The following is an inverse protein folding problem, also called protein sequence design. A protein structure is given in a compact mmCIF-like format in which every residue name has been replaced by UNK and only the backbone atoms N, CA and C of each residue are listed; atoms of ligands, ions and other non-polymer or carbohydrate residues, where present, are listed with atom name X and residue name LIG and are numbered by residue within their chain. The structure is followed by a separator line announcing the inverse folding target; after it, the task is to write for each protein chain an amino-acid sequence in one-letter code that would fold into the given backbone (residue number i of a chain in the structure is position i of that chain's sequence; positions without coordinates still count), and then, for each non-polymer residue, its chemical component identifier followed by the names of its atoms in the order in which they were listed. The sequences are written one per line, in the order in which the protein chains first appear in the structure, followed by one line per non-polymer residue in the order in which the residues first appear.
data_IF_033549017787
#
_entry.id   IF_033549017787
#
_cell.length_a   1.000
_cell.length_b   1.000
_cell.length_c   1.000
_cell.angle_alpha   90.00
_cell.angle_beta   90.00
_cell.angle_gamma   90.00
#
_symmetry.space_group_name_H-M   'P 1'
#
loop_
_entity.id
_entity.type
_entity.pdbx_description
1 polymer ?
#
# COMPACT_ATOMS: atom_id res chain seq x y z
N UNK A 1 21.71 25.87 -17.49
CA UNK A 1 20.99 25.38 -19.12
C UNK A 1 19.74 25.08 -18.54
N UNK A 2 18.46 25.55 -18.74
CA UNK A 2 17.42 25.56 -19.17
C UNK A 2 16.62 24.39 -19.07
N UNK A 3 15.75 23.94 -17.81
CA UNK A 3 14.66 23.04 -17.70
C UNK A 3 13.73 23.25 -18.49
N UNK A 4 13.93 22.55 -20.09
CA UNK A 4 12.98 22.43 -21.29
C UNK A 4 12.03 21.26 -20.61
N UNK A 5 10.94 21.94 -20.47
CA UNK A 5 9.40 21.23 -19.74
C UNK A 5 9.54 20.18 -20.97
N UNK A 6 9.87 18.99 -20.77
CA UNK A 6 9.94 17.53 -21.77
C UNK A 6 8.21 16.79 -22.33
N UNK A 7 8.58 16.87 -23.29
CA UNK A 7 7.26 16.14 -23.91
C UNK A 7 6.26 15.12 -22.64
N UNK A 8 5.38 14.91 -22.44
CA UNK A 8 4.41 13.79 -21.56
C UNK A 8 4.51 12.89 -22.40
N UNK A 9 4.82 12.47 -23.61
CA UNK A 9 4.48 10.90 -24.09
C UNK A 9 6.13 10.52 -24.21
N UNK A 10 7.50 11.55 -23.57
CA UNK A 10 8.40 10.78 -23.84
C UNK A 10 8.89 9.47 -22.44
N UNK A 11 8.41 8.89 -22.38
CA UNK A 11 8.27 8.05 -20.95
C UNK A 11 9.59 7.20 -21.07
N UNK A 12 10.42 8.03 -20.14
CA UNK A 12 12.16 7.89 -20.34
C UNK A 12 12.41 6.67 -19.10
N UNK A 13 11.98 5.71 -19.59
CA UNK A 13 12.56 3.80 -18.53
C UNK A 13 14.33 3.89 -17.75
N UNK A 14 14.76 4.96 -18.91
CA UNK A 14 16.39 4.79 -18.23
C UNK A 14 17.15 6.40 -18.47
N UNK A 15 18.17 6.12 -17.58
CA UNK A 15 18.42 7.96 -17.53
C UNK A 15 19.28 7.89 -18.81
N UNK A 16 19.59 9.13 -19.34
CA UNK A 16 20.13 9.69 -20.14
C UNK A 16 21.80 8.97 -20.11
N UNK A 17 22.19 9.42 -18.85
CA UNK A 17 23.68 8.69 -18.62
C UNK A 17 24.21 7.27 -18.32
N UNK A 18 22.90 6.41 -18.14
CA UNK A 18 22.77 5.10 -17.74
C UNK A 18 23.77 4.28 -19.15
N UNK A 19 25.02 3.73 -18.84
CA UNK A 19 25.62 3.14 -19.61
C UNK A 19 24.74 1.71 -20.22
N UNK A 20 25.24 1.19 -21.52
CA UNK A 20 24.53 -0.29 -22.01
C UNK A 20 24.49 -0.79 -21.02
N UNK A 21 25.85 -1.51 -20.72
CA UNK A 21 25.36 -2.55 -19.18
C UNK A 21 24.43 -1.85 -17.82
N UNK A 22 24.72 -1.13 -17.41
CA UNK A 22 23.60 -0.62 -16.62
C UNK A 22 22.19 -0.52 -17.28
N UNK A 23 22.19 -0.34 -18.21
CA UNK A 23 20.24 -0.64 -18.89
C UNK A 23 20.28 -2.42 -18.81
N UNK A 24 21.21 -3.11 -18.98
CA UNK A 24 21.05 -4.17 -19.11
C UNK A 24 20.42 -4.46 -17.81
N UNK A 25 21.58 -3.98 -16.53
CA UNK A 25 21.25 -4.26 -15.18
C UNK A 25 19.90 -4.16 -14.93
N UNK A 26 19.36 -2.69 -15.16
CA UNK A 26 18.13 -2.33 -14.52
C UNK A 26 17.05 -3.28 -14.96
N UNK A 27 16.76 -3.41 -16.40
CA UNK A 27 16.02 -4.88 -17.20
C UNK A 27 16.12 -5.65 -16.26
N UNK A 28 17.02 -6.07 -15.65
CA UNK A 28 17.24 -7.87 -15.04
C UNK A 28 16.03 -7.45 -14.15
N UNK A 29 17.22 -6.58 -12.96
CA UNK A 29 16.19 -6.30 -11.58
C UNK A 29 14.78 -6.03 -11.79
N UNK A 30 14.53 -5.12 -13.33
CA UNK A 30 12.76 -4.89 -13.58
C UNK A 30 12.63 -6.25 -13.28
N UNK A 31 12.97 -7.22 -13.98
CA UNK A 31 12.57 -8.73 -14.72
C UNK A 31 12.20 -9.69 -13.32
N UNK A 32 13.00 -9.44 -11.86
CA UNK A 32 13.16 -9.86 -11.11
C UNK A 32 12.49 -9.25 -9.57
N UNK A 33 12.45 -8.29 -9.29
CA UNK A 33 12.00 -7.45 -8.26
C UNK A 33 10.61 -7.44 -8.77
N UNK A 34 9.99 -6.61 -9.52
CA UNK A 34 8.58 -6.16 -9.73
C UNK A 34 7.89 -6.68 -10.15
N UNK A 35 7.95 -8.23 -11.31
CA UNK A 35 6.96 -9.07 -11.05
C UNK A 35 6.78 -9.77 -9.55
N UNK A 36 7.59 -10.04 -9.16
CA UNK A 36 7.99 -10.94 -7.85
C UNK A 36 6.68 -10.00 -6.60
N UNK A 37 7.34 -8.72 -6.70
CA UNK A 37 6.53 -7.59 -5.87
C UNK A 37 4.82 -7.66 -6.39
N UNK A 38 4.81 -7.61 -7.00
CA UNK A 38 3.65 -7.30 -7.86
C UNK A 38 2.46 -9.12 -7.29
N UNK A 39 2.95 -9.52 -7.95
CA UNK A 39 2.55 -11.17 -7.66
C UNK A 39 2.43 -11.68 -5.62
N UNK A 40 3.35 -11.13 -5.34
CA UNK A 40 3.46 -11.31 -3.47
C UNK A 40 2.34 -10.32 -2.91
N UNK A 41 2.45 -9.28 -3.50
CA UNK A 41 1.40 -7.93 -3.15
C UNK A 41 0.08 -8.01 -3.51
N UNK A 42 -0.18 -8.85 -4.89
CA UNK A 42 -1.66 -9.14 -4.95
C UNK A 42 -1.90 -10.44 -4.26
N UNK A 43 -1.20 -11.23 -3.82
CA UNK A 43 -2.19 -13.01 -2.94
C UNK A 43 -2.43 -12.00 -2.00
N UNK A 44 -1.27 -11.15 -1.27
CA UNK A 44 -1.76 -10.57 0.24
C UNK A 44 -3.36 -9.95 0.50
N UNK A 45 -3.16 -9.13 -0.69
CA UNK A 45 -4.53 -8.06 -0.70
C UNK A 45 -5.98 -9.44 -0.92
N UNK A 46 -5.16 -10.60 -1.70
CA UNK A 46 -6.12 -11.44 -1.65
C UNK A 46 -6.98 -12.05 -0.14
N UNK A 47 -5.85 -12.31 0.90
CA UNK A 47 -6.17 -12.61 2.08
C UNK A 47 -6.53 -12.09 3.02
N UNK A 48 -6.22 -10.46 2.87
CA UNK A 48 -7.06 -9.18 3.61
C UNK A 48 -8.48 -9.45 3.23
N UNK A 49 -8.99 -9.48 2.41
CA UNK A 49 -10.05 -9.17 1.48
C UNK A 49 -11.07 -10.53 1.66
N UNK A 50 -10.01 -11.74 2.29
CA UNK A 50 -10.63 -12.92 2.18
C UNK A 50 -11.90 -12.68 3.37
N UNK A 51 -11.75 -12.00 4.49
CA UNK A 51 -12.50 -12.13 5.35
C UNK A 51 -13.95 -11.69 5.88
N UNK A 52 -13.47 -10.52 4.77
CA UNK A 52 -14.95 -9.40 4.32
C UNK A 52 -15.92 -10.78 3.46
N UNK A 53 -15.33 -11.46 2.53
CA UNK A 53 -16.02 -11.97 1.66
C UNK A 53 -16.67 -13.45 2.32
N UNK A 54 -15.70 -14.37 3.57
CA UNK A 54 -16.51 -15.03 3.57
C UNK A 54 -17.08 -14.63 5.09
N UNK A 55 -17.09 -13.72 5.73
CA UNK A 55 -18.03 -13.35 6.47
C UNK A 55 -19.63 -12.81 6.09
N UNK A 56 -19.46 -12.80 5.11
CA UNK A 56 -20.77 -12.55 4.22
C UNK A 56 -20.85 -14.28 3.92
N UNK A 57 -20.13 -14.84 3.40
CA UNK A 57 -20.53 -16.12 2.31
C UNK A 57 -20.64 -17.51 3.77
N UNK A 58 -20.64 -17.37 4.89
CA UNK A 58 -21.23 -18.52 5.56
C UNK A 58 -19.99 -18.35 7.05
N UNK A 59 -19.16 -17.89 7.28
CA UNK A 59 -18.50 -17.63 8.97
C UNK A 59 -18.67 -17.10 9.66
N UNK A 60 -19.58 -16.33 9.61
CA UNK A 60 -20.70 -15.95 10.20
C UNK A 60 -21.75 -16.87 10.88
N UNK A 61 -22.23 -17.43 10.09
CA UNK A 61 -23.22 -18.19 11.19
C UNK A 61 -22.73 -19.50 11.15
N UNK A 62 -21.43 -20.62 10.59
CA UNK A 62 -20.62 -21.37 10.78
C UNK A 62 -20.10 -21.48 12.27
N UNK A 63 -19.57 -20.21 12.35
CA UNK A 63 -18.77 -19.79 13.69
C UNK A 63 -18.91 -19.32 14.70
N UNK A 64 -20.78 -18.99 14.43
CA UNK A 64 -21.40 -18.18 15.49
C UNK A 64 -21.04 -16.52 16.04
N UNK A 65 -20.45 -15.78 15.07
CA UNK A 65 -20.25 -15.00 14.95
C UNK A 65 -21.19 -13.99 15.23
N UNK A 66 -20.92 -12.93 16.55
CA UNK A 66 -21.92 -11.87 17.12
C UNK A 66 -21.41 -10.52 17.30
N UNK A 67 -22.16 -9.71 17.05
CA UNK A 67 -21.74 -8.56 17.52
C UNK A 67 -20.71 -7.60 16.39
N UNK A 68 -19.26 -7.38 17.27
CA UNK A 68 -18.67 -6.45 16.36
C UNK A 68 -17.35 -7.55 16.30
N UNK A 69 -17.47 -8.71 16.11
CA UNK A 69 -16.14 -10.12 16.00
C UNK A 69 -15.79 -9.70 14.31
N UNK A 70 -16.44 -9.92 13.71
CA UNK A 70 -15.61 -9.23 12.18
C UNK A 70 -14.54 -8.33 12.20
N UNK A 71 -15.26 -6.87 13.16
CA UNK A 71 -14.25 -6.09 13.16
C UNK A 71 -13.08 -6.08 13.71
N UNK A 72 -13.05 -7.16 14.69
CA UNK A 72 -11.99 -7.28 15.64
C UNK A 72 -11.13 -8.57 15.72
N UNK A 73 -11.64 -9.58 14.01
CA UNK A 73 -10.84 -10.42 13.48
C UNK A 73 -10.05 -9.35 12.04
N UNK A 74 -10.57 -8.49 12.07
CA UNK A 74 -9.64 -7.45 10.90
C UNK A 74 -9.00 -6.95 11.88
N UNK A 75 -9.32 -6.74 13.47
CA UNK A 75 -8.01 -6.02 13.67
C UNK A 75 -6.77 -6.44 14.61
N UNK A 76 -7.46 -8.08 14.58
CA UNK A 76 -6.20 -8.65 15.39
C UNK A 76 -5.26 -9.24 13.79
N UNK A 77 -5.36 -9.65 12.69
CA UNK A 77 -4.58 -8.61 11.74
C UNK A 77 -3.69 -7.74 11.94
N UNK A 78 -3.94 -6.36 12.09
CA UNK A 78 -3.81 -5.15 11.91
C UNK A 78 -2.49 -5.23 13.21
N UNK A 79 -3.13 -5.61 14.43
CA UNK A 79 -2.30 -5.49 15.77
C UNK A 79 -0.98 -6.63 15.02
N UNK A 80 -1.14 -8.15 14.76
CA UNK A 80 -0.51 -8.47 14.25
C UNK A 80 0.78 -8.10 12.87
N UNK A 81 0.38 -7.32 12.18
CA UNK A 81 1.43 -7.02 11.17
C UNK A 81 2.01 -5.57 12.26
N UNK A 82 1.44 -4.58 12.72
CA UNK A 82 2.07 -3.73 13.61
C UNK A 82 2.74 -3.95 14.45
N UNK A 83 3.01 -5.06 15.47
CA UNK A 83 3.76 -5.69 16.55
C UNK A 83 4.88 -6.51 16.03
N UNK A 84 4.44 -6.74 14.42
CA UNK A 84 5.53 -7.67 13.68
C UNK A 84 6.30 -6.68 13.05
N UNK A 85 6.51 -5.46 12.40
CA UNK A 85 6.91 -4.79 11.92
C UNK A 85 8.68 -4.40 12.55
N UNK A 86 8.50 -4.53 14.25
CA UNK A 86 9.32 -3.90 15.05
C UNK A 86 10.20 -4.96 15.19
N UNK A 87 10.27 -5.91 15.63
CA UNK A 87 11.12 -7.12 14.83
C UNK A 87 12.14 -7.32 14.01
N UNK A 88 10.72 -7.19 12.52
CA UNK A 88 11.55 -7.59 11.16
C UNK A 88 12.04 -6.48 11.12
N UNK A 89 12.34 -5.18 11.63
CA UNK A 89 13.18 -3.84 10.89
C UNK A 89 14.44 -4.20 11.54
N UNK A 90 14.17 -5.03 12.85
CA UNK A 90 16.10 -5.09 12.97
C UNK A 90 16.29 -6.28 12.58
N UNK A 91 15.34 -7.43 12.38
CA UNK A 91 15.78 -8.85 11.34
C UNK A 91 16.39 -8.47 10.23
N UNK A 92 15.94 -7.62 9.49
CA UNK A 92 16.15 -7.01 7.80
C UNK A 92 18.21 -6.57 7.56
N UNK A 93 18.93 -6.51 9.23
CA UNK A 93 20.09 -5.75 9.27
C UNK A 93 21.02 -6.99 9.23
N UNK A 94 20.43 -8.01 9.96
CA UNK A 94 21.22 -8.95 10.43
C UNK A 94 21.31 -10.36 9.28
N UNK A 95 19.93 -10.58 9.07
CA UNK A 95 19.27 -11.77 7.95
C UNK A 95 19.43 -11.51 6.40
N UNK A 96 19.83 -12.10 5.54
CA UNK A 96 19.54 -11.65 4.36
C UNK A 96 18.22 -11.23 3.90
N UNK A 97 17.67 -10.81 3.37
CA UNK A 97 16.32 -10.41 2.95
C UNK A 97 15.51 -11.58 1.91
N UNK A 98 16.34 -12.20 1.00
CA UNK A 98 16.31 -13.14 0.09
C UNK A 98 15.79 -14.39 0.84
N UNK A 99 16.24 -14.73 2.43
CA UNK A 99 15.78 -15.38 2.99
C UNK A 99 14.63 -15.18 4.02
N UNK A 100 14.36 -13.72 4.16
CA UNK A 100 13.54 -13.68 5.29
C UNK A 100 12.52 -13.98 4.58
N UNK A 101 12.52 -12.61 3.66
CA UNK A 101 10.96 -12.55 2.95
C UNK A 101 9.80 -13.52 2.24
N UNK A 102 10.76 -14.79 1.71
CA UNK A 102 10.17 -15.82 1.47
C UNK A 102 9.86 -16.90 2.59
N UNK A 103 10.55 -17.07 3.56
CA UNK A 103 10.25 -17.93 4.59
C UNK A 103 8.57 -17.40 5.30
N UNK A 104 9.01 -15.73 5.23
CA UNK A 104 7.87 -15.11 5.97
C UNK A 104 6.08 -15.36 5.09
N UNK A 105 6.43 -15.19 3.68
CA UNK A 105 5.48 -15.57 2.76
C UNK A 105 5.00 -16.77 3.04
N UNK A 106 5.63 -17.81 3.08
CA UNK A 106 5.19 -19.57 3.28
C UNK A 106 5.04 -19.72 4.53
N UNK A 107 5.26 -19.18 5.55
CA UNK A 107 4.61 -19.15 7.35
C UNK A 107 3.54 -18.55 7.39
N UNK A 108 3.48 -17.51 6.46
CA UNK A 108 1.92 -16.43 6.03
C UNK A 108 0.89 -17.51 5.46
N UNK A 109 1.69 -18.57 4.64
CA UNK A 109 0.61 -19.03 3.31
C UNK A 109 -0.15 -20.19 4.41
N UNK A 110 0.76 -21.16 5.36
CA UNK A 110 0.65 -21.90 6.00
C UNK A 110 -0.75 -21.24 6.89
N UNK A 111 -0.74 -20.17 7.59
CA UNK A 111 -1.27 -19.55 8.56
C UNK A 111 -2.58 -19.25 7.64
N UNK A 112 -2.32 -19.05 6.28
CA UNK A 112 -3.60 -19.04 5.51
C UNK A 112 -4.60 -19.99 5.59
N UNK A 113 -3.82 -21.32 4.86
CA UNK A 113 -4.37 -22.27 5.03
C UNK A 113 -5.09 -22.91 6.55
N UNK A 114 -4.53 -22.97 7.12
CA UNK A 114 -4.59 -23.39 8.86
C UNK A 114 -6.57 -22.56 8.75
N UNK A 115 -6.42 -21.59 8.44
CA UNK A 115 -8.01 -20.75 8.79
C UNK A 115 -9.26 -21.79 8.36
N UNK A 116 -8.73 -22.10 7.42
CA UNK A 116 -10.16 -23.14 6.72
C UNK A 116 -10.61 -23.85 7.49
N UNK A 117 -9.76 -24.60 8.67
CA UNK A 117 -9.86 -25.67 9.70
C UNK A 117 -10.87 -24.87 11.04
N UNK A 118 -10.68 -23.44 10.81
CA UNK A 118 -11.54 -22.94 12.15
C UNK A 118 -12.48 -22.95 12.52
N UNK A 119 -12.85 -23.41 13.77
CA UNK A 119 -13.81 -23.91 14.82
C UNK A 119 -14.79 -22.87 15.39
N UNK A 120 -13.82 -21.80 15.90
CA UNK A 120 -13.95 -20.65 16.75
C UNK A 120 -13.69 -19.69 16.34
N UNK A 121 -14.14 -18.21 16.89
CA UNK A 121 -13.73 -16.88 17.07
C UNK A 121 -12.14 -17.07 17.62
N UNK A 122 -12.04 -17.42 18.44
CA UNK A 122 -10.68 -17.22 19.55
C UNK A 122 -9.21 -17.97 18.14
N UNK A 123 -9.49 -19.55 17.68
CA UNK A 123 -8.58 -19.89 16.66
C UNK A 123 -8.63 -19.38 15.42
N UNK A 124 -9.99 -18.56 15.03
CA UNK A 124 -10.10 -17.80 13.97
C UNK A 124 -9.46 -16.16 13.77
N UNK A 125 -9.21 -15.72 15.44
CA UNK A 125 -8.48 -14.56 15.48
C UNK A 125 -7.09 -15.03 16.00
N UNK A 126 -6.42 -16.04 16.58
CA UNK A 126 -5.35 -16.51 16.47
C UNK A 126 -4.36 -16.44 15.37
N UNK A 127 -4.86 -17.48 13.99
CA UNK A 127 -4.81 -17.55 13.02
C UNK A 127 -4.35 -16.00 12.50
N UNK A 128 -5.57 -14.94 12.20
CA UNK A 128 -5.44 -13.78 12.06
C UNK A 128 -4.30 -13.33 12.55
N UNK A 129 -3.66 -13.38 13.91
CA UNK A 129 -2.62 -12.76 14.69
C UNK A 129 -1.76 -13.03 13.59
N UNK A 130 -1.37 -13.88 13.09
CA UNK A 130 0.14 -14.84 12.73
C UNK A 130 0.07 -14.36 11.42
N UNK A 131 -1.20 -14.34 10.72
CA UNK A 131 -0.61 -13.93 9.74
C UNK A 131 -0.51 -12.51 8.95
N UNK A 132 -0.90 -12.03 10.13
CA UNK A 132 -0.72 -10.38 10.23
C UNK A 132 0.87 -9.99 10.87
N UNK A 133 1.12 -10.75 11.04
CA UNK A 133 2.62 -11.23 12.11
C UNK A 133 3.73 -11.46 11.15
N UNK A 134 3.21 -12.30 10.10
CA UNK A 134 3.77 -12.83 8.82
C UNK A 134 4.22 -12.26 7.85
N UNK A 135 3.41 -11.19 8.00
CA UNK A 135 3.22 -10.50 6.46
C UNK A 135 3.66 -8.77 6.95
N UNK A 136 3.97 -8.78 8.36
CA UNK A 136 4.50 -7.35 8.30
C UNK A 136 5.84 -6.78 7.79
N UNK A 137 6.75 -7.75 7.78
CA UNK A 137 7.91 -7.87 7.40
C UNK A 137 8.01 -7.41 5.50
N UNK A 138 6.78 -7.61 4.85
CA UNK A 138 6.74 -7.60 3.30
C UNK A 138 6.33 -6.08 2.87
N UNK A 139 5.82 -5.51 3.77
CA UNK A 139 5.77 -4.21 2.93
C UNK A 139 7.14 -2.93 3.01
N UNK A 140 8.08 -3.18 3.76
CA UNK A 140 9.20 -2.19 4.36
C UNK A 140 10.00 -3.31 4.07
N UNK A 141 10.52 -4.62 3.93
CA UNK A 141 11.41 -5.39 3.25
C UNK A 141 11.71 -5.36 1.69
N UNK A 142 10.20 -4.89 0.98
CA UNK A 142 9.88 -4.88 -0.83
C UNK A 142 10.56 -3.17 -0.67
N UNK A 143 10.21 -2.27 -0.15
CA UNK A 143 10.77 -0.67 0.16
C UNK A 143 12.01 -0.83 -0.05
N UNK A 144 13.36 -1.53 1.08
CA UNK A 144 14.11 -1.24 1.32
C UNK A 144 14.57 -2.08 0.05
N UNK A 145 14.34 -3.29 -0.18
CA UNK A 145 15.03 -3.96 -2.04
C UNK A 145 14.55 -2.72 -2.77
N UNK A 146 13.64 -2.00 -3.07
CA UNK A 146 13.79 -0.94 -4.42
C UNK A 146 14.20 0.04 -4.04
N UNK A 147 14.78 0.53 -2.53
CA UNK A 147 15.63 1.68 -2.34
C UNK A 147 17.34 1.41 -2.22
N UNK A 148 17.62 -0.36 -2.01
CA UNK A 148 18.89 -0.68 -2.46
C UNK A 148 19.23 -0.84 -3.91
N UNK A 149 18.42 -0.63 -4.74
CA UNK A 149 18.37 -1.57 -6.45
C UNK A 149 18.48 -0.39 -7.23
N UNK A 150 17.50 0.71 -6.66
CA UNK A 150 16.87 1.86 -7.90
C UNK A 150 17.27 2.79 -7.20
N UNK A 151 17.32 3.85 -8.18
CA UNK A 151 17.17 5.57 -8.02
C UNK A 151 16.34 6.13 -7.81
N UNK A 152 16.26 7.17 -6.73
CA UNK A 152 14.87 7.60 -6.14
C UNK A 152 13.52 8.11 -7.13
N UNK A 153 14.13 8.17 -8.64
CA UNK A 153 13.79 8.51 -9.88
C UNK A 153 13.04 7.17 -10.67
N UNK A 154 13.55 6.05 -10.27
CA UNK A 154 13.43 5.12 -10.48
C UNK A 154 11.80 3.97 -10.15
N UNK A 155 12.25 4.47 -8.68
CA UNK A 155 10.98 3.69 -7.67
C UNK A 155 9.71 4.12 -8.22
N UNK A 156 9.20 5.53 -8.39
CA UNK A 156 8.01 5.69 -8.41
C UNK A 156 6.94 4.89 -9.29
N UNK A 157 7.64 4.71 -10.44
CA UNK A 157 7.24 4.22 -11.54
C UNK A 157 6.72 2.61 -11.43
N UNK A 158 7.50 1.98 -11.26
CA UNK A 158 7.90 -0.06 -10.16
C UNK A 158 6.87 0.37 -9.15
N UNK A 159 6.83 1.19 -7.89
CA UNK A 159 5.67 1.44 -7.15
C UNK A 159 4.44 1.61 -7.57
N UNK A 160 3.97 2.55 -8.96
CA UNK A 160 2.86 1.90 -9.27
C UNK A 160 2.35 0.81 -9.76
N UNK A 161 3.16 -0.08 -10.52
CA UNK A 161 3.00 -1.55 -10.86
C UNK A 161 2.21 -2.49 -9.54
N UNK A 162 3.63 -2.44 -8.42
CA UNK A 162 3.34 -3.07 -7.07
C UNK A 162 1.83 -2.44 -6.64
N UNK A 163 1.84 -1.50 -6.81
CA UNK A 163 0.56 -1.08 -5.82
C UNK A 163 -0.81 -1.57 -6.46
N UNK A 164 -0.88 -1.70 -7.90
CA UNK A 164 -1.80 -2.25 -8.76
C UNK A 164 -2.26 -3.47 -8.15
N UNK A 165 -1.69 -4.29 -7.75
CA UNK A 165 -1.35 -5.45 -6.88
C UNK A 165 -2.66 -5.66 -5.91
N UNK A 166 -2.68 -4.66 -5.46
CA UNK A 166 -3.58 -4.42 -4.48
C UNK A 166 -4.83 -4.22 -4.61
N UNK A 167 -5.52 -3.66 -5.61
CA UNK A 167 -6.93 -3.42 -6.44
C UNK A 167 -6.92 -4.86 -7.12
N UNK A 168 -6.10 -5.39 -7.81
CA UNK A 168 -6.44 -6.09 -8.35
C UNK A 168 -6.78 -7.87 -7.18
N UNK A 169 -5.76 -7.85 -6.06
CA UNK A 169 -5.88 -8.65 -5.21
C UNK A 169 -7.22 -8.79 -4.82
N UNK A 170 -7.91 -7.79 -4.45
CA UNK A 170 -9.09 -7.83 -3.72
C UNK A 170 -10.19 -8.13 -4.21
N UNK A 171 -10.24 -7.34 -5.90
CA UNK A 171 -10.83 -7.89 -6.89
C UNK A 171 -10.98 -9.48 -7.46
N UNK A 172 -9.81 -10.11 -7.40
CA UNK A 172 -9.68 -11.24 -6.91
C UNK A 172 -10.57 -12.58 -6.37
N UNK A 173 -10.34 -11.78 -4.66
CA UNK A 173 -10.34 -12.37 -3.73
C UNK A 173 -12.19 -12.29 -3.99
N UNK A 174 -12.75 -11.64 -4.34
CA UNK A 174 -14.36 -11.33 -4.60
C UNK A 174 -14.45 -12.36 -5.85
N UNK A 175 -13.78 -12.21 -6.56
CA UNK A 175 -14.60 -13.48 -7.70
C UNK A 175 -14.03 -15.13 -7.45
N UNK A 176 -13.07 -14.92 -6.77
CA UNK A 176 -12.82 -16.55 -5.84
C UNK A 176 -13.79 -17.04 -4.71
N UNK A 177 -14.06 -16.36 -4.32
CA UNK A 177 -14.97 -16.43 -3.26
C UNK A 177 -16.64 -16.50 -3.86
N UNK A 178 -17.10 -15.83 -4.74
CA UNK A 178 -18.12 -16.10 -5.69
C UNK A 178 -17.97 -17.52 -6.58
N UNK A 179 -16.66 -17.75 -7.22
CA UNK A 179 -16.50 -19.22 -7.78
C UNK A 179 -17.15 -20.29 -6.28
N UNK A 180 -16.22 -20.34 -5.59
CA UNK A 180 -16.16 -21.04 -4.43
C UNK A 180 -17.42 -21.44 -3.72
N UNK A 181 -17.86 -20.40 -3.61
CA UNK A 181 -19.33 -20.56 -2.91
C UNK A 181 -20.58 -20.74 -4.07
N UNK A 182 -20.50 -20.14 -5.15
CA UNK A 182 -20.95 -21.36 -6.32
C UNK A 182 -21.13 -22.68 -6.77
N UNK A 183 -19.70 -23.44 -6.62
CA UNK A 183 -19.44 -25.12 -7.14
C UNK A 183 -18.42 -25.28 -6.08
N UNK A 184 -18.58 -24.88 -5.06
CA UNK A 184 -17.10 -25.78 -4.32
C UNK A 184 -17.65 -25.73 -2.56
N UNK A 185 -19.07 -25.22 -2.78
CA UNK A 185 -19.63 -25.19 -1.39
C UNK A 185 -20.84 -26.48 -1.29
N UNK A 186 -20.41 -27.21 -0.05
CA UNK A 186 -20.48 -28.89 0.24
C UNK A 186 -19.59 -29.72 -0.35
N UNK A 187 -18.77 -28.96 -1.31
CA UNK A 187 -18.02 -30.36 -1.81
C UNK A 187 -16.79 -31.09 -0.50
N UNK A 188 -16.83 -32.40 -0.43
CA UNK A 188 -16.17 -32.71 0.51
C UNK A 188 -16.36 -32.36 1.87
N UNK A 189 -18.26 -32.03 2.35
CA UNK A 189 -18.40 -31.44 3.22
C UNK A 189 -17.76 -30.23 3.86
N UNK A 190 -16.86 -29.39 4.03
CA UNK A 190 -16.78 -27.93 3.31
C UNK A 190 -17.27 -27.24 3.22
N UNK A 191 -17.81 -26.49 3.87
CA UNK A 191 -18.36 -24.62 3.13
C UNK A 191 -17.41 -24.04 2.39
N UNK A 192 -18.10 -23.53 1.31
CA UNK A 192 -17.54 -22.87 0.42
C UNK A 192 -16.68 -21.52 0.98
N UNK A 193 -16.91 -21.19 2.21
CA UNK A 193 -15.42 -20.30 2.24
C UNK A 193 -14.19 -20.45 2.97
N UNK A 194 -14.27 -22.00 3.31
CA UNK A 194 -13.52 -23.00 3.60
C UNK A 194 -12.61 -23.33 2.50
N UNK A 195 -13.54 -23.54 0.99
CA UNK A 195 -12.18 -23.81 0.07
C UNK A 195 -11.34 -22.80 -0.49
N UNK A 196 -12.03 -21.34 0.03
CA UNK A 196 -11.45 -20.07 -0.89
C UNK A 196 -10.17 -19.84 -0.22
N UNK A 197 -9.86 -20.09 1.39
CA UNK A 197 -8.98 -20.21 2.02
C UNK A 197 -7.90 -21.35 1.20
N UNK A 198 -8.16 -22.54 1.10
CA UNK A 198 -7.61 -23.40 0.48
C UNK A 198 -7.41 -23.03 -0.87
N UNK A 199 -8.03 -22.19 -1.29
CA UNK A 199 -7.44 -22.01 -3.07
C UNK A 199 -6.38 -21.01 -2.72
N UNK A 200 -6.42 -19.83 -1.94
CA UNK A 200 -5.93 -18.54 -1.80
C UNK A 200 -4.60 -19.17 -1.08
N UNK A 201 -4.01 -20.16 -0.53
CA UNK A 201 -2.95 -20.87 0.24
C UNK A 201 -2.17 -21.46 -0.93
N UNK A 202 -3.02 -22.36 -1.96
CA UNK A 202 -2.34 -23.01 -2.74
C UNK A 202 -1.79 -22.15 -4.15
N UNK A 203 -2.53 -20.83 -4.13
CA UNK A 203 -1.28 -19.72 -4.89
C UNK A 203 -0.11 -18.89 -3.87
N UNK A 204 -0.67 -18.90 -2.77
CA UNK A 204 0.45 -18.20 -1.29
C UNK A 204 1.64 -19.20 -2.07
N UNK A 205 1.62 -20.23 -1.37
CA UNK A 205 2.84 -21.05 -1.25
C UNK A 205 3.79 -20.91 -2.21
N UNK A 206 3.59 -21.51 -3.30
CA UNK A 206 4.56 -21.16 -4.43
C UNK A 206 5.25 -20.43 -4.88
N UNK A 207 4.42 -19.13 -4.75
CA UNK A 207 4.51 -17.58 -4.85
C UNK A 207 5.73 -17.11 -3.79
N UNK A 208 5.61 -17.46 -2.19
CA UNK A 208 6.62 -17.44 -1.50
C UNK A 208 7.82 -18.35 -1.82
N UNK A 209 7.70 -19.62 -1.91
CA UNK A 209 8.38 -20.94 -3.10
C UNK A 209 9.75 -19.69 -3.75
N UNK A 210 9.11 -19.24 -5.31
CA UNK A 210 9.44 -18.47 -5.97
C UNK A 210 10.16 -17.40 -5.50
N UNK A 211 10.05 -16.95 -4.26
CA UNK A 211 11.03 -15.74 -3.86
C UNK A 211 12.08 -16.29 -3.83
N UNK A 212 12.27 -17.63 -2.88
CA UNK A 212 13.95 -17.24 -2.49
C UNK A 212 14.22 -17.18 -4.23
N UNK A 213 13.91 -18.14 -4.86
CA UNK A 213 14.73 -18.16 -6.69
C UNK A 213 14.88 -16.84 -7.10
N UNK A 214 13.95 -16.09 -6.78
CA UNK A 214 14.24 -14.99 -7.87
C UNK A 214 14.08 -13.41 -6.97
N UNK A 215 14.09 -13.55 -5.47
CA UNK A 215 14.71 -12.52 -5.08
C UNK A 215 15.98 -12.28 -4.97
N UNK A 216 16.50 -10.86 -5.64
CA UNK A 216 17.91 -10.44 -6.06
C UNK A 216 18.52 -10.23 -4.32
N UNK A 217 17.74 -9.92 -3.18
CA UNK A 217 18.33 -9.84 -2.11
C UNK A 217 18.80 -8.43 -1.93
N UNK A 218 19.86 -8.05 -1.34
CA UNK A 218 20.69 -6.53 -0.91
C UNK A 218 21.86 -6.21 -1.90
N UNK A 219 22.29 -5.85 -2.17
CA UNK A 219 23.71 -5.36 -3.12
C UNK A 219 24.65 -5.45 -2.08
N UNK A 220 24.68 -6.02 -0.63
CA UNK A 220 25.42 -6.46 0.66
C UNK A 220 25.44 -7.55 0.51
N UNK A 221 24.33 -8.24 0.87
CA UNK A 221 24.20 -9.61 0.93
C UNK A 221 23.00 -9.71 -0.87
N UNK A 222 24.32 -9.84 -1.59
CA UNK A 222 23.44 -10.29 -3.06
C UNK A 222 22.69 -12.02 -3.54
N UNK A 223 21.61 -12.09 -3.61
CA UNK A 223 21.52 -13.78 -4.03
C UNK A 223 22.30 -13.76 -5.45
N UNK A 224 23.37 -14.77 -5.26
CA UNK A 224 24.51 -15.15 -6.06
C UNK A 224 23.61 -15.91 -7.17
N UNK A 225 22.24 -16.60 -7.04
CA UNK A 225 21.97 -17.30 -7.97
C UNK A 225 21.19 -16.54 -9.28
N UNK A 226 21.13 -15.45 -8.86
CA UNK A 226 20.69 -14.38 -9.64
C UNK A 226 21.44 -13.51 -10.35
N UNK A 227 22.26 -13.24 -9.55
CA UNK A 227 23.20 -11.83 -9.85
C UNK A 227 24.68 -12.49 -9.70
N UNK A 228 25.54 -12.08 -10.78
CA UNK A 228 26.77 -11.80 -10.92
C UNK A 228 27.35 -11.27 -9.92
N UNK A 229 28.82 -11.26 -9.93
CA UNK A 229 29.73 -10.60 -8.94
C UNK A 229 29.75 -9.05 -9.76
N UNK A 230 29.91 -9.34 -11.28
CA UNK A 230 30.14 -7.83 -12.11
C UNK A 230 28.91 -7.00 -11.71
N UNK A 231 27.62 -7.88 -11.59
CA UNK A 231 25.99 -6.87 -11.62
C UNK A 231 25.85 -6.14 -10.57
N UNK A 232 26.47 -6.88 -9.28
CA UNK A 232 26.81 -5.90 -7.99
C UNK A 232 27.68 -4.97 -8.13
N UNK A 233 28.73 -5.29 -8.78
CA UNK A 233 30.09 -3.76 -8.77
C UNK A 233 29.30 -2.79 -9.91
N UNK A 234 28.49 -2.94 -11.18
CA UNK A 234 28.13 -2.12 -11.39
C UNK A 234 26.67 -1.29 -10.48
N UNK A 235 25.83 -2.34 -9.94
CA UNK A 235 25.21 -1.53 -9.07
C UNK A 235 25.37 -0.54 -8.31
N UNK A 236 26.40 -1.42 -7.63
CA UNK A 236 27.25 -0.26 -6.21
C UNK A 236 27.78 1.32 -7.08
N UNK A 237 28.72 1.12 -7.94
CA UNK A 237 29.15 1.76 -8.86
C UNK A 237 27.95 3.05 -9.16
N UNK A 238 27.20 2.63 -10.06
CA UNK A 238 25.74 3.91 -10.20
C UNK A 238 24.74 4.28 -9.23
N UNK A 239 25.14 3.37 -8.35
CA UNK A 239 24.42 4.13 -6.98
C UNK A 239 25.02 4.82 -6.27
N UNK A 240 26.58 5.13 -5.98
CA UNK A 240 27.55 5.38 -5.38
C UNK A 240 27.46 6.98 -6.47
N UNK A 241 27.46 6.80 -7.84
CA UNK A 241 27.28 8.29 -8.49
C UNK A 241 25.76 8.97 -8.31
N UNK A 242 25.11 8.20 -7.85
CA UNK A 242 23.67 9.09 -7.32
C UNK A 242 23.78 9.36 -6.07
N UNK A 243 24.62 9.91 -5.30
CA UNK A 243 24.59 9.85 -3.81
C UNK A 243 24.47 9.06 -2.94
N UNK A 244 23.86 7.34 -3.36
CA UNK A 244 23.55 6.48 -2.49
C UNK A 244 24.93 5.65 -1.92
N UNK A 245 24.91 6.41 -0.73
CA UNK A 245 25.65 5.59 0.63
C UNK A 245 25.13 4.58 1.24
N UNK A 246 25.93 3.31 1.08
CA UNK A 246 25.37 2.20 1.61
C UNK A 246 26.37 2.52 2.80
N UNK A 247 25.99 2.96 4.10
CA UNK A 247 25.96 2.67 5.52
C UNK A 247 24.96 1.64 5.84
N UNK A 248 26.05 0.53 6.39
CA UNK A 248 25.61 -0.68 6.91
C UNK A 248 24.97 -0.08 8.40
N UNK A 249 24.23 -0.38 8.45
CA UNK A 249 23.85 0.32 10.50
C UNK A 249 22.43 1.11 10.55
N UNK A 250 21.98 0.54 11.47
CA UNK A 250 20.68 1.80 12.36
C UNK A 250 21.14 2.57 12.96
N UNK A 251 21.47 3.36 12.22
CA UNK A 251 22.06 5.18 13.18
C UNK A 251 20.82 5.74 14.20
N UNK A 252 21.24 5.61 15.18
CA UNK A 252 20.17 6.88 15.98
C UNK A 252 20.16 7.79 15.92
N UNK A 253 21.11 8.64 15.22
CA UNK A 253 21.44 10.17 15.26
C UNK A 253 20.76 9.98 14.19
N UNK A 254 20.13 9.28 12.96
CA UNK A 254 19.67 9.45 11.40
C UNK A 254 18.05 9.78 12.21
N UNK A 255 17.74 8.49 13.30
CA UNK A 255 16.52 8.72 13.65
C UNK A 255 15.96 10.06 14.73
N UNK A 256 17.39 10.60 15.36
CA UNK A 256 16.64 12.07 15.79
C UNK A 256 17.20 13.05 15.24
N UNK A 257 17.52 13.44 14.44
CA UNK A 257 17.53 14.00 12.70
C UNK A 257 16.09 14.17 11.79
N UNK A 258 15.68 12.91 12.01
CA UNK A 258 14.12 13.05 11.35
C UNK A 258 12.91 13.36 12.41
N UNK A 259 13.46 12.77 13.77
CA UNK A 259 12.49 13.72 14.31
C UNK A 259 12.86 14.99 14.77
N UNK A 260 13.57 15.52 14.02
CA UNK A 260 14.10 17.03 14.67
C UNK A 260 13.30 17.71 13.18
N UNK A 261 12.79 17.29 12.28
CA UNK A 261 12.47 17.98 10.39
C UNK A 261 11.08 17.63 10.98
N UNK A 262 10.62 18.86 10.96
CA UNK A 262 9.38 19.52 10.88
C UNK A 262 8.41 19.21 9.31
N UNK A 263 9.16 18.83 8.27
CA UNK A 263 8.94 17.83 7.03
C UNK A 263 8.45 16.87 7.09
N UNK A 264 9.12 15.91 8.18
CA UNK A 264 8.75 14.34 8.67
C UNK A 264 7.54 14.73 9.87
N UNK A 265 7.32 15.38 10.33
CA UNK A 265 6.23 15.32 10.91
C UNK A 265 4.84 15.52 9.84
N UNK A 266 5.16 16.69 9.38
CA UNK A 266 3.66 17.26 8.13
C UNK A 266 3.93 15.68 7.71
N UNK A 267 4.72 15.14 6.94
CA UNK A 267 4.23 14.06 6.40
C UNK A 267 4.19 13.01 7.12
N UNK A 268 4.30 12.73 8.23
CA UNK A 268 3.21 11.74 9.05
C UNK A 268 1.76 12.34 9.25
N UNK A 269 1.67 13.17 9.73
CA UNK A 269 0.37 13.33 9.54
C UNK A 269 -0.50 13.61 8.54
N UNK A 270 -0.23 13.83 7.09
CA UNK A 270 -0.46 13.36 5.69
C UNK A 270 -0.78 12.03 5.90
N UNK A 271 -0.08 11.24 5.85
CA UNK A 271 -0.16 9.65 5.67
C UNK A 271 -1.11 9.17 6.75
N UNK A 272 -1.13 9.57 8.17
CA UNK A 272 -2.05 9.39 9.02
C UNK A 272 -3.44 9.58 8.13
N UNK A 273 -3.76 10.70 8.06
CA UNK A 273 -4.73 10.73 7.61
C UNK A 273 -5.29 10.36 6.18
N UNK A 274 -4.18 9.97 5.03
CA UNK A 274 -4.64 8.91 4.20
C UNK A 274 -4.81 7.59 4.58
N UNK A 275 -4.11 6.52 5.43
CA UNK A 275 -5.10 6.05 6.27
C UNK A 275 -6.05 5.95 6.78
N UNK A 276 -6.45 6.67 8.06
CA UNK A 276 -7.81 7.13 8.12
C UNK A 276 -9.08 7.04 7.44
N UNK A 277 -8.48 7.83 6.05
CA UNK A 277 -9.50 8.52 4.82
C UNK A 277 -9.64 7.07 3.92
N UNK A 278 -8.64 6.38 4.00
CA UNK A 278 -9.06 4.99 3.11
C UNK A 278 -9.85 3.77 3.92
N UNK A 279 -10.01 3.72 5.18
CA UNK A 279 -10.47 2.63 6.30
C UNK A 279 -11.73 2.30 5.45
N UNK A 280 -12.46 3.04 4.66
CA UNK A 280 -13.77 2.33 4.13
C UNK A 280 -13.99 1.43 2.76
N UNK A 281 -13.03 0.95 2.76
CA UNK A 281 -12.37 0.12 2.00
C UNK A 281 -12.02 -1.06 2.32
N UNK A 282 -11.33 -0.98 3.52
CA UNK A 282 -11.13 -2.49 4.49
C UNK A 282 -12.03 -2.76 5.35
N UNK A 283 -13.09 -1.94 5.51
CA UNK A 283 -14.22 -1.92 6.33
C UNK A 283 -15.35 -3.26 6.44
N UNK A 284 -15.64 -3.42 4.88
CA UNK A 284 -15.94 -4.44 4.81
C UNK A 284 -17.56 -3.95 4.47
N UNK A 285 -18.34 -2.52 4.19
CA UNK A 285 -19.23 -1.84 4.17
C UNK A 285 -20.03 -1.93 3.01
N UNK A 286 -19.32 -2.48 1.95
CA UNK A 286 -20.53 -2.54 0.77
C UNK A 286 -20.98 -4.05 0.83
N UNK A 287 -19.72 -5.04 1.12
CA UNK A 287 -20.08 -6.44 1.39
C UNK A 287 -21.50 -6.85 2.42
N UNK A 288 -21.33 -5.72 3.24
CA UNK A 288 -22.50 -5.66 4.57
C UNK A 288 -23.82 -5.65 3.76
N UNK A 289 -24.08 -3.90 3.14
CA UNK A 289 -24.53 -3.42 2.59
C UNK A 289 -25.48 -4.50 1.58
N UNK A 290 -24.43 -5.23 0.52
CA UNK A 290 -24.96 -6.05 -0.52
C UNK A 290 -25.63 -6.91 0.24
N UNK A 291 -25.20 -7.59 1.51
CA UNK A 291 -25.62 -8.97 2.62
C UNK A 291 -27.19 -8.62 3.27
N UNK A 292 -27.45 -6.71 3.22
CA UNK A 292 -28.52 -6.68 3.72
C UNK A 292 -30.08 -6.49 3.15
N UNK A 293 -29.52 -6.68 1.80
CA UNK A 293 -30.28 -6.57 0.37
C UNK A 293 -31.38 -8.01 0.35
N UNK A 294 -30.99 -8.58 0.98
CA UNK A 294 -31.50 -10.08 1.50
C UNK A 294 -32.33 -11.17 0.03
N UNK A 295 -31.78 -10.13 -1.42
CA UNK A 295 -32.50 -10.53 -2.92
C UNK A 295 -30.74 -11.00 -3.94
N UNK A 296 -29.68 -11.52 -3.06
CA UNK A 296 -28.55 -11.76 -4.08
C UNK A 296 -27.93 -13.25 -3.27
N UNK A 297 -27.78 -14.04 -3.96
CA UNK A 297 -26.91 -15.49 -3.51
C UNK A 297 -25.69 -15.20 -3.64
N UNK A 298 -24.91 -15.96 -2.26
CA UNK A 298 -23.42 -15.78 -1.59
C UNK A 298 -22.65 -15.92 -3.09
N UNK A 299 -23.06 -16.06 -3.99
CA UNK A 299 -22.01 -16.12 -5.15
C UNK A 299 -22.47 -14.83 -5.79
N UNK A 300 -23.77 -14.28 -6.14
CA UNK A 300 -23.89 -13.04 -6.67
C UNK A 300 -23.17 -11.86 -6.24
N UNK A 301 -23.50 -11.68 -4.53
CA UNK A 301 -23.38 -11.28 -3.98
C UNK A 301 -21.69 -10.68 -3.72
N UNK A 302 -20.83 -11.77 -3.60
CA UNK A 302 -19.29 -11.12 -4.38
C UNK A 302 -18.95 -11.09 -5.19
N UNK A 303 -19.55 -11.60 -6.37
CA UNK A 303 -19.39 -11.11 -7.61
C UNK A 303 -19.99 -9.43 -7.96
N UNK A 304 -20.41 -9.17 -7.29
CA UNK A 304 -21.32 -7.76 -7.15
C UNK A 304 -19.80 -6.82 -6.21
N UNK A 305 -19.93 -7.37 -5.22
CA UNK A 305 -18.20 -7.06 -4.59
C UNK A 305 -17.13 -6.48 -5.34
N UNK A 306 -17.05 -7.31 -6.01
CA UNK A 306 -15.54 -7.08 -7.27
C UNK A 306 -15.54 -5.76 -7.99
N UNK A 307 -17.32 -5.60 -8.15
CA UNK A 307 -17.31 -3.79 -9.29
C UNK A 307 -16.27 -2.70 -8.54
N UNK A 308 -16.31 -2.98 -7.51
CA UNK A 308 -15.49 -1.62 -6.67
C UNK A 308 -14.41 -1.72 -6.95
N UNK A 309 -13.36 -2.46 -6.42
CA UNK A 309 -12.39 -2.24 -6.69
C UNK A 309 -11.60 -2.83 -8.08
N UNK A 310 -12.36 -3.26 -8.98
CA UNK A 310 -12.59 -2.75 -10.63
C UNK A 310 -12.36 -1.64 -10.90
N UNK A 311 -13.24 -0.98 -10.36
CA UNK A 311 -13.27 0.83 -10.89
C UNK A 311 -11.96 1.29 -10.29
N UNK A 312 -11.59 0.63 -9.01
CA UNK A 312 -10.07 0.83 -8.14
C UNK A 312 -8.89 1.23 -9.26
N UNK A 313 -8.46 -0.04 -9.81
CA UNK A 313 -7.85 0.09 -11.46
C UNK A 313 -7.73 1.59 -12.29
N UNK A 314 -8.67 1.42 -12.44
CA UNK A 314 -9.14 2.88 -13.23
C UNK A 314 -9.03 4.13 -12.39
N UNK A 315 -9.45 4.05 -11.14
CA UNK A 315 -9.06 5.52 -10.61
C UNK A 315 -7.49 5.57 -10.45
N UNK A 316 -6.91 4.18 -9.74
CA UNK A 316 -5.60 4.57 -9.86
C UNK A 316 -4.09 4.89 -10.43
N UNK A 317 -5.10 4.24 -12.14
CA UNK A 317 -4.19 4.78 -13.37
C UNK A 317 -4.35 6.47 -13.44
N UNK A 318 -5.91 6.37 -13.14
CA UNK A 318 -6.28 7.81 -13.95
C UNK A 318 -5.52 8.75 -13.22
N UNK A 319 -5.23 8.77 -11.80
CA UNK A 319 -4.94 9.50 -11.03
C UNK A 319 -3.15 9.91 -10.80
N UNK A 320 -2.73 8.86 -10.98
CA UNK A 320 -1.13 8.91 -11.32
C UNK A 320 -0.15 9.31 -12.25
N UNK A 321 -1.32 9.17 -13.70
CA UNK A 321 -1.04 9.34 -14.50
C UNK A 321 -1.26 11.44 -14.69
N UNK A 322 -2.26 11.64 -14.43
CA UNK A 322 -2.99 13.07 -13.72
C UNK A 322 -1.58 13.68 -12.92
N UNK A 323 -1.40 12.75 -11.74
CA UNK A 323 -0.37 13.58 -11.30
C UNK A 323 0.99 13.95 -11.63
N UNK A 324 1.52 12.94 -12.51
CA UNK A 324 2.99 12.94 -13.26
C UNK A 324 2.72 14.12 -14.49
N UNK A 325 1.48 13.75 -15.03
CA UNK A 325 1.51 15.01 -16.52
C UNK A 325 0.88 16.07 -16.40
N UNK A 326 0.05 16.78 -15.20
CA UNK A 326 -0.75 17.68 -15.13
C UNK A 326 -0.77 18.00 -13.79
N UNK A 327 -0.92 18.01 -12.86
CA UNK A 327 -1.79 18.32 -11.74
C UNK A 327 -0.71 18.54 -10.88
N UNK A 328 0.51 17.25 -10.31
CA UNK A 328 1.45 17.72 -9.32
C UNK A 328 0.74 16.96 -7.99
N UNK A 329 1.40 16.65 -6.80
CA UNK A 329 0.99 15.24 -5.95
C UNK A 329 0.03 16.07 -5.51
N UNK A 330 0.04 17.19 -4.79
CA UNK A 330 -1.23 17.67 -3.80
C UNK A 330 -2.10 17.62 -5.08
N UNK A 331 -2.76 18.21 -5.80
CA UNK A 331 -3.69 18.13 -6.50
C UNK A 331 -4.52 16.61 -7.12
N UNK A 332 -3.22 15.88 -7.39
CA UNK A 332 -4.04 14.49 -7.27
C UNK A 332 -4.24 13.87 -6.30
N UNK A 333 -3.86 14.38 -5.22
CA UNK A 333 -4.41 13.92 -3.87
C UNK A 333 -5.94 14.28 -3.82
N UNK A 334 -5.87 15.47 -4.23
CA UNK A 334 -7.43 16.73 -4.13
C UNK A 334 -8.25 15.85 -4.97
N UNK A 335 -8.13 15.45 -6.34
CA UNK A 335 -9.04 14.76 -7.23
C UNK A 335 -9.52 13.99 -6.38
N UNK A 336 -8.62 12.83 -6.22
CA UNK A 336 -8.59 11.45 -5.69
C UNK A 336 -9.95 11.53 -4.49
N UNK A 337 -9.78 12.48 -3.56
CA UNK A 337 -10.24 12.65 -2.20
C UNK A 337 -11.73 13.22 -2.58
N UNK A 338 -11.91 14.35 -3.72
CA UNK A 338 -12.86 14.89 -3.98
C UNK A 338 -13.98 13.68 -4.42
N UNK A 339 -13.19 13.15 -4.95
CA UNK A 339 -14.30 11.84 -5.65
C UNK A 339 -14.80 10.70 -4.33
N UNK A 340 -13.86 10.54 -3.82
CA UNK A 340 -14.20 9.39 -2.58
C UNK A 340 -15.19 10.37 -1.81
N UNK A 341 -14.77 11.48 -1.59
CA UNK A 341 -15.64 12.89 -0.58
C UNK A 341 -17.32 12.69 -0.61
N UNK A 342 -17.76 12.89 -2.29
CA UNK A 342 -18.90 12.51 -3.17
C UNK A 342 -19.53 11.26 -2.50
N UNK A 343 -19.01 10.17 -2.22
CA UNK A 343 -19.29 8.71 -2.19
C UNK A 343 -19.93 8.59 -0.60
N UNK A 344 -18.69 9.75 0.12
CA UNK A 344 -18.46 9.23 1.51
C UNK A 344 -20.10 10.25 2.16
N UNK A 345 -20.48 11.31 1.48
CA UNK A 345 -21.20 12.33 1.79
C UNK A 345 -22.87 11.39 1.50
N UNK A 346 -22.72 10.91 0.41
CA UNK A 346 -23.94 10.13 0.18
C UNK A 346 -24.12 9.10 1.02
N UNK A 347 -23.26 8.55 1.58
CA UNK A 347 -23.44 7.33 2.86
C UNK A 347 -23.73 7.46 3.68
N UNK A 348 -23.03 8.86 4.22
CA UNK A 348 -23.57 9.43 5.72
C UNK A 348 -24.71 9.61 5.47
N UNK A 349 -25.52 10.42 4.70
CA UNK A 349 -26.86 10.71 4.58
C UNK A 349 -27.85 9.35 4.43
N UNK A 350 -27.33 8.26 3.72
CA UNK A 350 -28.09 7.42 3.88
C UNK A 350 -29.38 7.07 3.02
N UNK A 351 -30.31 8.19 3.49
CA UNK A 351 -31.82 7.62 3.15
C UNK A 351 -31.92 8.89 1.63
N UNK A 352 -31.17 7.94 0.95
CA UNK A 352 -30.79 8.13 -0.83
C UNK A 352 -31.82 7.35 -2.05
N UNK A 353 -32.07 7.37 -3.11
CA UNK A 353 -32.33 5.79 -3.70
C UNK A 353 -31.05 4.98 -4.03
N UNK A 354 -31.41 3.89 -4.26
CA UNK A 354 -30.60 3.01 -3.87
C UNK A 354 -29.43 2.67 -4.91
N UNK A 355 -29.60 3.67 -6.38
CA UNK A 355 -28.92 3.90 -7.34
C UNK A 355 -27.69 5.21 -6.89
N UNK A 356 -27.89 5.85 -5.96
CA UNK A 356 -27.08 6.82 -4.79
C UNK A 356 -26.25 5.97 -4.47
N UNK A 357 -26.46 4.57 -3.81
CA UNK A 357 -25.61 3.73 -2.78
C UNK A 357 -24.49 3.24 -3.47
N UNK A 358 -25.38 2.32 -4.47
CA UNK A 358 -24.43 1.79 -5.78
C UNK A 358 -23.31 2.79 -6.17
N UNK A 359 -23.46 3.85 -6.61
CA UNK A 359 -22.46 4.82 -6.90
C UNK A 359 -21.60 5.49 -5.65
N UNK A 360 -22.35 5.77 -4.66
CA UNK A 360 -21.24 6.25 -3.90
C UNK A 360 -20.16 4.48 -3.13
N UNK A 361 -20.58 3.38 -3.49
CA UNK A 361 -20.03 2.07 -2.69
C UNK A 361 -18.91 2.26 -4.08
N UNK A 362 -18.87 2.48 -5.17
CA UNK A 362 -18.43 2.33 -6.21
C UNK A 362 -17.14 3.44 -6.51
N UNK A 363 -17.47 4.76 -6.06
CA UNK A 363 -16.61 5.50 -5.83
C UNK A 363 -15.36 5.06 -4.79
N UNK A 364 -15.45 4.31 -3.65
CA UNK A 364 -14.06 4.50 -2.45
C UNK A 364 -13.38 4.28 -2.74
N UNK A 365 -13.39 2.97 -3.59
CA UNK A 365 -11.30 2.60 -4.27
C UNK A 365 -10.83 3.74 -4.48
N UNK A 366 -11.31 5.74 -5.07
CA UNK A 366 -10.16 6.22 -5.53
C UNK A 366 -9.44 7.00 -4.30
N UNK A 367 -9.77 6.72 -2.72
CA UNK A 367 -9.12 6.92 -1.87
C UNK A 367 -7.58 6.38 -1.96
N UNK A 368 -7.86 5.19 -2.42
CA UNK A 368 -7.02 4.35 -2.62
C UNK A 368 -5.70 4.71 -3.44
N UNK A 369 -6.19 5.18 -4.69
CA UNK A 369 -5.61 5.32 -6.35
C UNK A 369 -4.34 6.41 -6.29
N UNK A 370 -4.14 7.13 -4.77
CA UNK A 370 -3.33 7.89 -4.80
C UNK A 370 -2.41 7.68 -3.77
N UNK A 371 -2.22 6.77 -3.47
CA UNK A 371 -1.03 6.03 -2.27
C UNK A 371 0.36 6.03 -3.32
N UNK A 372 0.48 5.81 -4.54
CA UNK A 372 1.72 5.78 -5.24
C UNK A 372 2.22 7.15 -5.19
N UNK A 373 1.47 8.19 -5.03
CA UNK A 373 1.36 9.83 -5.29
C UNK A 373 2.30 9.86 -4.36
N UNK A 374 1.59 9.93 -2.99
CA UNK A 374 1.68 10.19 -1.63
C UNK A 374 3.05 9.68 -1.17
N UNK A 375 3.72 7.88 -1.49
CA UNK A 375 4.77 7.96 -0.99
C UNK A 375 6.03 8.36 -2.01
N UNK A 376 5.32 8.86 -3.14
CA UNK A 376 6.39 9.39 -4.12
C UNK A 376 6.64 10.61 -3.49
N UNK A 377 5.74 11.10 -3.34
CA UNK A 377 6.04 12.89 -2.65
C UNK A 377 6.50 12.78 -1.20
N UNK A 378 6.25 12.03 -0.29
CA UNK A 378 7.61 11.56 0.92
C UNK A 378 8.46 11.48 0.81
N UNK A 379 8.99 10.51 -0.32
CA UNK A 379 10.02 10.22 -1.15
C UNK A 379 10.92 11.24 -1.55
N UNK A 380 10.54 12.45 -2.08
CA UNK A 380 11.20 13.17 -2.89
C UNK A 380 11.12 14.68 -1.77
N UNK A 381 11.01 14.81 -0.74
CA UNK A 381 10.82 15.60 0.26
C UNK A 381 11.75 15.43 1.37
N UNK A 382 12.36 14.28 1.83
CA UNK A 382 13.15 13.41 2.71
C UNK A 382 14.83 13.44 1.83
N UNK A 383 14.67 14.12 1.15
CA UNK A 383 15.98 14.16 0.16
C UNK A 383 17.98 14.00 1.06
N UNK A 384 17.67 14.76 2.20
CA UNK A 384 18.87 15.27 2.62
C UNK A 384 19.67 13.69 2.67
N UNK A 385 19.16 12.54 3.00
CA UNK A 385 20.07 11.59 3.15
C UNK A 385 19.28 10.30 2.88
N UNK A 386 20.26 9.05 2.22
CA UNK A 386 19.09 7.75 1.55
C UNK A 386 18.81 7.17 2.60
N UNK A 387 19.70 7.10 3.87
CA UNK A 387 19.49 6.12 4.67
C UNK A 387 18.35 6.84 5.32
N UNK A 388 18.24 8.36 6.09
CA UNK A 388 17.01 8.84 6.18
C UNK A 388 16.08 8.46 5.51
N UNK A 389 15.72 8.72 4.40
CA UNK A 389 14.55 8.23 3.50
C UNK A 389 14.31 7.36 4.03
N UNK A 390 14.73 6.03 3.30
CA UNK A 390 14.06 4.54 3.48
C UNK A 390 13.53 4.68 5.22
N UNK A 391 14.33 5.07 6.31
CA UNK A 391 14.10 4.44 7.58
C UNK A 391 12.57 5.71 8.01
N UNK A 392 12.68 6.82 7.29
CA UNK A 392 11.57 7.62 7.76
C UNK A 392 10.18 7.39 7.01
N UNK A 393 10.17 6.98 5.54
CA UNK A 393 9.68 6.08 5.16
C UNK A 393 8.70 4.76 5.95
N UNK A 394 9.82 3.79 6.20
CA UNK A 394 9.32 2.88 7.07
C UNK A 394 8.08 3.41 8.33
N UNK A 395 9.17 4.73 9.08
CA UNK A 395 8.08 4.91 10.58
C UNK A 395 7.27 5.64 9.79
N UNK A 396 7.01 6.61 9.35
CA UNK A 396 5.89 6.70 9.21
C UNK A 396 4.65 5.86 8.38
N UNK A 397 4.65 5.11 7.84
CA UNK A 397 4.01 3.75 7.24
C UNK A 397 3.67 3.11 8.70
N UNK A 398 4.58 3.00 9.64
CA UNK A 398 4.28 1.82 10.82
C UNK A 398 3.15 2.77 12.01
N UNK A 399 3.83 4.11 11.96
CA UNK A 399 2.85 4.91 12.68
C UNK A 399 1.69 5.06 12.25
N UNK A 400 1.26 5.35 10.53
CA UNK A 400 0.02 5.66 10.10
C UNK A 400 -0.94 4.55 10.22
N UNK A 401 0.12 3.46 10.26
CA UNK A 401 -0.84 2.29 9.71
C UNK A 401 -1.51 1.80 11.57
N UNK A 402 -0.30 2.16 12.24
CA UNK A 402 -0.74 1.61 13.60
C UNK A 402 -1.94 2.20 14.00
N UNK A 403 -2.44 3.87 13.69
CA UNK A 403 -3.81 4.51 13.81
C UNK A 403 -4.81 3.43 13.11
N UNK A 404 -4.57 2.52 12.26
CA UNK A 404 -5.95 1.94 12.47
C UNK A 404 -6.04 0.77 12.75
N UNK A 405 -5.40 -0.05 13.88
CA UNK A 405 -5.76 -0.81 14.93
C UNK A 405 -6.77 -0.85 15.45
N UNK A 406 -7.25 0.96 16.60
CA UNK A 406 -8.18 0.91 17.52
C UNK A 406 -9.33 1.90 16.35
N UNK A 407 -8.44 2.73 15.48
CA UNK A 407 -9.82 3.20 14.25
C UNK A 407 -11.07 2.42 14.46
N UNK A 408 -11.39 1.17 13.49
CA UNK A 408 -11.99 0.54 13.32
C UNK A 408 -12.98 0.34 14.08
N UNK A 409 -12.62 -0.08 15.26
CA UNK A 409 -12.85 -0.70 16.42
C UNK A 409 -13.92 0.50 17.11
N UNK A 410 -13.87 1.88 17.33
CA UNK A 410 -14.56 2.38 17.42
C UNK A 410 -15.19 3.03 16.18
N UNK A 411 -15.47 3.12 15.26
CA UNK A 411 -15.85 4.07 13.92
C UNK A 411 -16.72 3.11 12.72
N UNK A 412 -16.12 1.53 12.78
CA UNK A 412 -17.00 0.77 11.69
C UNK A 412 -17.54 -0.37 13.13
N UNK A 413 -17.90 -0.36 13.68
CA UNK A 413 -18.37 -1.10 14.72
C UNK A 413 -19.71 -2.13 13.79
N UNK A 414 -19.25 -3.41 13.69
CA UNK A 414 -19.91 -4.38 12.80
C UNK A 414 -21.65 -3.97 13.13
N UNK A 415 -21.74 -4.24 14.37
CA UNK A 415 -23.33 -4.43 14.94
C UNK A 415 -24.41 -2.70 14.41
N UNK A 416 -23.14 -1.71 13.71
CA UNK A 416 -24.05 -0.61 12.72
C UNK A 416 -23.86 -0.66 11.41
N UNK A 417 -23.87 -1.66 11.10
CA UNK A 417 -23.30 -2.02 9.71
C UNK A 417 -24.75 -2.55 9.32
N UNK A 418 -25.32 -1.95 7.80
CA UNK A 418 -24.67 -1.38 6.94
C UNK A 418 -24.65 -0.50 6.47
N UNK A 419 -24.53 0.86 7.62
CA UNK A 419 -25.31 2.08 7.37
C UNK A 419 -23.80 2.77 7.81
N UNK A 420 -22.79 2.60 9.50
CA UNK A 420 -22.07 2.67 9.66
C UNK A 420 -21.47 4.48 10.03
N UNK A 421 -22.62 5.25 10.09
CA UNK A 421 -22.79 6.52 10.20
C UNK A 421 -21.51 7.17 10.68
N UNK A 422 -20.80 6.53 11.96
CA UNK A 422 -19.50 6.95 12.65
C UNK A 422 -18.45 6.75 12.11
N UNK A 423 -18.55 6.22 11.43
CA UNK A 423 -17.30 5.51 10.32
C UNK A 423 -17.16 6.48 9.18
N UNK A 424 -18.27 6.58 8.32
CA UNK A 424 -18.51 7.25 6.72
C UNK A 424 -17.74 8.73 6.99
N UNK A 425 -18.37 9.47 8.21
CA UNK A 425 -18.49 10.80 8.93
C UNK A 425 -16.38 10.81 9.40
N UNK A 426 -16.21 10.10 10.02
CA UNK A 426 -14.78 10.13 10.18
C UNK A 426 -13.53 9.99 9.51
N UNK A 427 -14.18 8.97 8.41
CA UNK A 427 -13.18 8.28 6.69
C UNK A 427 -13.53 9.99 6.45
N UNK A 428 -15.07 10.86 6.02
CA UNK A 428 -14.88 12.11 5.28
C UNK A 428 -14.12 13.44 6.08
N UNK A 429 -14.28 12.81 7.74
CA UNK A 429 -13.26 14.84 8.10
C UNK A 429 -11.85 14.23 7.68
N UNK A 430 -11.31 12.81 7.71
CA UNK A 430 -10.25 12.31 7.61
C UNK A 430 -9.56 12.78 6.16
N UNK A 431 -10.60 12.69 5.22
CA UNK A 431 -10.16 12.83 3.90
C UNK A 431 -10.05 14.26 3.71
N UNK A 432 -11.11 15.29 4.13
CA UNK A 432 -10.89 16.90 3.99
C UNK A 432 -9.60 17.25 4.94
N UNK A 433 -9.43 16.54 6.11
CA UNK A 433 -8.14 16.87 6.87
C UNK A 433 -6.91 16.73 6.10
N UNK A 434 -7.09 15.72 5.24
CA UNK A 434 -5.91 15.14 4.41
C UNK A 434 -5.36 16.38 3.23
N UNK A 435 -6.47 16.52 2.65
CA UNK A 435 -6.50 17.99 1.27
C UNK A 435 -5.93 19.36 2.21
N UNK A 436 -6.51 19.48 2.91
CA UNK A 436 -5.94 20.26 3.58
C UNK A 436 -4.43 20.98 4.54
N UNK A 437 -4.17 19.48 4.99
CA UNK A 437 -2.73 19.26 4.91
C UNK A 437 -1.86 18.91 3.92
N UNK A 438 -2.21 18.68 2.38
CA UNK A 438 -1.50 18.51 1.25
C UNK A 438 -1.62 19.93 1.22
N UNK A 439 -2.20 20.63 1.08
CA UNK A 439 -2.34 22.61 0.29
C UNK A 439 -1.57 22.71 1.44
N UNK A 440 -1.05 22.64 2.52
CA UNK A 440 -0.43 23.61 3.41
C UNK A 440 1.11 23.07 3.37
N UNK A 441 1.13 21.88 3.00
CA UNK A 441 3.07 21.51 3.11
C UNK A 441 3.22 22.13 1.81
N UNK A 442 2.25 22.25 0.49
CA UNK A 442 2.66 22.80 -0.72
C UNK A 442 2.94 24.27 -1.13
N UNK A 443 1.81 24.82 0.33
CA UNK A 443 2.03 26.30 0.36
C UNK A 443 3.27 26.69 1.31
N UNK A 444 3.87 25.90 2.21
CA UNK A 444 5.10 26.02 2.54
C UNK A 444 6.08 25.94 1.34
N UNK A 445 5.92 25.07 1.10
CA UNK A 445 7.45 24.36 0.05
C UNK A 445 7.59 25.37 -1.00
N UNK A 446 6.47 26.13 -1.54
CA UNK A 446 6.40 27.58 -2.10
C UNK A 446 6.96 28.31 -1.86
N UNK A 447 6.40 28.93 -0.33
CA UNK A 447 6.89 29.97 0.09
C UNK A 447 8.32 29.77 0.40
N UNK A 448 8.80 29.01 0.54
CA UNK A 448 10.74 28.23 1.07
C UNK A 448 11.45 28.59 -0.28
N UNK A 449 10.77 28.10 -1.28
CA UNK A 449 11.43 28.63 -2.42
C UNK A 449 11.27 30.04 -3.02
N UNK A 450 10.49 30.83 -2.97
CA UNK A 450 9.96 31.90 -3.14
C UNK A 450 11.64 32.66 -2.12
N UNK A 451 11.46 32.23 -1.11
CA UNK A 451 12.65 32.99 -0.16
C UNK A 451 13.99 32.36 -0.46
N UNK A 452 14.15 31.34 -1.01
CA UNK A 452 15.18 31.04 -1.28
C UNK A 452 16.03 31.93 -2.78
N UNK A 453 15.12 31.99 -3.73
CA UNK A 453 14.96 32.69 -4.65
C UNK A 453 15.21 34.53 -4.92
N UNK A 454 15.05 34.91 -3.73
CA UNK A 454 15.08 36.46 -2.75
C UNK A 454 16.47 36.83 -2.76
N UNK A 455 17.58 35.52 -2.07
CA UNK A 455 18.66 35.88 -1.38
C UNK A 455 19.56 35.56 -2.68
N UNK A 456 19.02 34.69 -3.77
CA UNK A 456 20.09 34.34 -4.66
C UNK A 456 20.18 35.82 -5.63
N UNK A 457 19.48 37.29 -5.37
CA UNK A 457 19.35 38.06 -5.90
C UNK A 457 20.18 39.39 -5.46
N UNK A 458 21.99 39.32 -4.99
CA UNK A 458 22.74 40.24 -4.56
C UNK A 458 22.89 41.13 -5.85
N UNK A 459 22.33 42.06 -6.31
CA UNK A 459 23.37 43.20 -6.14
C UNK A 459 24.34 43.47 -7.83
N UNK A 460 23.20 42.98 -8.50
CA UNK A 460 24.28 43.39 -9.92
C UNK A 460 23.10 44.57 -10.71
N UNK A 461 23.26 45.51 -9.91
CA UNK A 461 23.17 46.94 -10.62
C UNK A 461 23.99 48.32 -10.02
N UNK A 462 24.95 48.53 -10.30
CA UNK A 462 25.39 50.10 -10.13
C UNK A 462 27.21 49.47 -10.55
N UNK A 463 27.21 49.68 -11.88
CA UNK A 463 28.70 49.80 -12.33
C UNK A 463 28.18 50.05 -14.12
N UNK A 464 27.65 51.22 -14.21
CA UNK A 464 28.03 51.94 -15.49
C UNK A 464 28.81 53.05 -15.75
N UNK A 465 30.19 52.50 -15.68
CA UNK A 465 31.28 54.26 -15.95
C UNK A 465 30.52 55.09 -17.01
N UNK A 466 30.73 56.16 -16.29
CA UNK A 466 30.84 57.55 -17.53
C UNK A 466 32.44 57.39 -18.09
N UNK A 467 32.45 57.45 -19.30
CA UNK A 467 33.14 57.96 -20.15
C UNK A 467 32.62 58.66 -21.32
#
# INVERSE_FOLDING_TARGET
MGSSSRPWYRIQWFADEDTPEERRLIVKLDLLIVPYAFLAYWVKYIDQANINNAYVSGVKEDLNLQGNDLVQLQTMYTVGAVVGQIPFVYLFTKLPISWLIPILDIAWGVFTLLQFRASSFGELAAYRFLVGWFEAAFFPGMHYIFGAWYRGDEIARRGGCFYVGLTLGTLTASLIQSGASARLDGVHGLAGWRWMYIVCAIITIPIGILGFFILPGTPDKPNRMVLKPKDVDVAKSRLARAGHGFNPGFQWRAVINIARNWKFWAMLLLDIFFWNGSLNTTAGGYLLWLKSLNRFSTARLNELSAISPALGIFYTLFICFASDLVLGPAWAITVSHIWNIIGLVILVVWNVPESAKWFAFQTTYAAVAMSSVLYGWINSELRASPVERSLALVITNTIAQSTTVWTPLLVFKTVEGPRFTKGYSFTLASAICLIVTAHLIQKEQNTQADGESSIETPVQVQTKVSL
#
